data_IF_805934517467
#
_entry.id   IF_805934517467
#
_cell.length_a   1.000
_cell.length_b   1.000
_cell.length_c   1.000
_cell.angle_alpha   90.00
_cell.angle_beta   90.00
_cell.angle_gamma   90.00
#
_symmetry.space_group_name_H-M   'P 1'
#
loop_
_entity.id
_entity.type
_entity.pdbx_description
1 polymer ?
#
# COMPACT_ATOMS: atom_id res chain seq x y z
N UNK A 1 -4.20 -6.28 7.20
CA UNK A 1 -3.47 -5.14 6.91
C UNK A 1 -3.70 -4.64 8.12
N UNK A 2 -3.03 -3.50 8.66
CA UNK A 2 -2.79 -2.58 9.89
C UNK A 2 -2.68 -1.42 9.79
N UNK A 3 -3.49 -0.91 10.85
CA UNK A 3 -4.12 0.50 10.45
C UNK A 3 -3.21 1.24 11.66
N UNK A 4 -2.42 2.45 11.82
CA UNK A 4 -1.66 3.34 12.52
C UNK A 4 -2.15 4.45 12.83
N UNK A 5 -2.09 4.83 13.93
CA UNK A 5 -2.31 6.76 13.72
C UNK A 5 -0.84 7.15 13.36
N UNK A 6 -0.91 8.14 12.73
CA UNK A 6 0.46 8.95 12.85
C UNK A 6 0.79 9.75 14.21
N UNK A 7 -0.05 10.47 14.83
CA UNK A 7 0.21 10.32 16.23
C UNK A 7 1.01 9.89 17.29
N UNK A 8 1.10 8.53 16.89
CA UNK A 8 1.59 7.41 17.89
C UNK A 8 2.50 6.90 17.21
N UNK A 9 3.22 6.82 15.66
CA UNK A 9 3.97 6.11 15.12
C UNK A 9 4.44 7.06 13.78
N UNK A 10 5.82 7.25 13.99
CA UNK A 10 6.63 8.00 12.80
C UNK A 10 6.42 7.24 11.18
N UNK A 11 6.90 7.92 10.24
CA UNK A 11 7.67 6.79 9.18
C UNK A 11 8.73 5.74 9.39
N UNK A 12 9.37 6.85 10.14
CA UNK A 12 10.63 6.36 10.51
C UNK A 12 10.64 4.63 10.96
N UNK A 13 10.04 5.03 12.34
CA UNK A 13 9.88 4.01 13.03
C UNK A 13 9.25 2.63 12.66
N UNK A 14 8.26 3.24 11.74
CA UNK A 14 7.61 1.86 10.69
C UNK A 14 8.43 1.28 9.62
N UNK A 15 9.43 2.09 9.00
CA UNK A 15 10.45 1.95 8.26
C UNK A 15 11.62 0.54 8.99
N UNK A 16 11.91 1.00 10.28
CA UNK A 16 12.78 0.43 10.80
C UNK A 16 11.80 -0.61 11.59
N UNK A 17 10.74 -0.90 11.78
CA UNK A 17 10.01 -2.09 12.19
C UNK A 17 9.66 -3.06 11.29
N UNK A 18 9.56 -2.52 9.96
CA UNK A 18 9.76 -3.52 8.69
C UNK A 18 11.13 -4.01 8.65
N UNK A 19 12.37 -2.91 8.75
CA UNK A 19 13.71 -3.32 8.59
C UNK A 19 14.17 -4.56 10.02
N UNK A 20 13.85 -4.64 10.99
CA UNK A 20 13.78 -5.20 12.31
C UNK A 20 12.89 -6.67 12.12
N UNK A 21 12.31 -6.65 11.09
CA UNK A 21 11.59 -7.93 10.28
C UNK A 21 11.64 -8.39 9.55
N UNK A 22 13.02 -8.18 9.05
CA UNK A 22 13.66 -8.94 7.30
C UNK A 22 12.82 -8.30 6.61
N UNK A 23 12.37 -7.15 6.31
CA UNK A 23 11.30 -6.70 5.23
C UNK A 23 11.61 -5.35 4.51
N UNK A 24 11.67 -4.73 3.27
CA UNK A 24 11.85 -3.80 2.47
C UNK A 24 10.77 -3.01 3.08
N UNK A 25 10.88 -1.66 2.36
CA UNK A 25 9.57 -1.01 2.74
C UNK A 25 9.13 0.21 1.22
N UNK A 26 8.09 0.19 1.25
CA UNK A 26 8.00 1.22 0.27
C UNK A 26 6.64 2.08 0.47
N UNK A 27 6.80 3.79 0.20
CA UNK A 27 5.70 4.59 0.46
C UNK A 27 5.20 5.30 -0.16
N UNK A 28 3.80 5.10 -0.20
CA UNK A 28 2.62 5.33 -0.69
C UNK A 28 2.11 6.67 0.09
N UNK A 29 2.84 7.82 -1.32
CA UNK A 29 2.45 9.19 -0.48
C UNK A 29 1.23 10.04 -0.05
N UNK A 30 0.94 10.88 0.51
CA UNK A 30 -0.54 11.08 0.88
C UNK A 30 -1.57 11.67 -0.36
N UNK A 31 -2.07 11.60 -0.60
CA UNK A 31 -3.13 12.29 -1.41
C UNK A 31 -4.67 12.40 -0.97
N UNK A 32 -5.39 13.50 -1.90
CA UNK A 32 -6.81 14.41 -1.22
C UNK A 32 -8.21 13.47 -1.71
N UNK A 33 -7.71 12.90 -2.84
CA UNK A 33 -9.07 12.33 -4.07
C UNK A 33 -8.77 11.31 -4.25
N UNK A 34 -9.74 10.05 -4.83
CA UNK A 34 -9.42 9.14 -5.09
C UNK A 34 -8.59 8.75 -6.63
N UNK A 35 -8.53 9.71 -7.27
CA UNK A 35 -7.84 9.55 -8.59
C UNK A 35 -5.91 10.01 -7.96
N UNK A 36 -6.15 10.60 -7.40
CA UNK A 36 -4.92 11.13 -6.59
C UNK A 36 -3.89 10.26 -5.79
N UNK A 37 -4.97 9.43 -4.97
CA UNK A 37 -4.49 7.92 -4.28
C UNK A 37 -4.28 7.03 -5.34
N UNK A 38 -5.10 7.13 -6.28
CA UNK A 38 -4.34 5.73 -7.20
C UNK A 38 -3.49 6.13 -8.07
N UNK A 39 -3.33 7.10 -8.19
CA UNK A 39 -1.51 7.51 -8.96
C UNK A 39 -0.67 7.65 -8.47
N UNK A 40 -0.49 7.80 -6.62
CA UNK A 40 0.08 7.75 -6.19
C UNK A 40 1.02 6.39 -5.58
N UNK A 41 -0.16 5.20 -5.60
CA UNK A 41 0.02 3.67 -5.52
C UNK A 41 0.95 3.17 -7.26
N UNK A 42 0.20 3.25 -8.41
CA UNK A 42 0.94 3.26 -9.62
C UNK A 42 2.08 3.60 -9.75
N UNK A 43 2.78 4.89 -9.48
CA UNK A 43 4.19 5.47 -8.95
C UNK A 43 4.99 4.52 -8.31
N UNK A 44 4.35 4.63 -6.77
CA UNK A 44 5.30 4.01 -5.65
C UNK A 44 5.27 2.86 -5.99
N UNK A 45 4.34 1.80 -6.60
CA UNK A 45 4.34 0.72 -6.89
C UNK A 45 5.23 -0.27 -8.28
N UNK A 46 5.36 1.15 -9.18
CA UNK A 46 5.57 0.89 -10.66
C UNK A 46 5.04 -0.07 -11.23
N UNK A 47 3.61 0.67 -11.08
CA UNK A 47 2.86 0.12 -12.46
C UNK A 47 2.87 0.24 -13.59
N UNK A 48 2.22 -0.30 -15.11
CA UNK A 48 2.74 0.05 -16.07
C UNK A 48 1.67 0.98 -16.39
N UNK A 49 2.65 1.33 -17.55
CA UNK A 49 2.05 2.92 -18.08
C UNK A 49 0.17 3.15 -18.13
N UNK A 50 -0.18 1.70 -18.34
CA UNK A 50 -1.50 1.57 -19.23
C UNK A 50 -2.24 1.99 -17.41
N UNK A 51 -1.67 1.60 -16.65
CA UNK A 51 -2.49 1.71 -15.42
C UNK A 51 -3.84 2.61 -15.54
N UNK A 52 -4.92 1.78 -15.46
CA UNK A 52 -6.36 2.47 -15.50
C UNK A 52 -6.67 3.31 -14.88
N UNK A 53 -5.99 3.98 -13.89
CA UNK A 53 -6.38 5.05 -12.61
C UNK A 53 -7.70 5.02 -12.49
N UNK A 54 -8.16 3.46 -11.95
CA UNK A 54 -9.53 2.92 -11.40
C UNK A 54 -9.56 1.37 -10.48
N UNK A 55 -10.49 1.51 -9.53
CA UNK A 55 -10.58 0.65 -8.52
C UNK A 55 -10.27 -1.09 -8.89
N UNK A 56 -10.33 -1.38 -10.31
CA UNK A 56 -10.45 -2.62 -10.42
C UNK A 56 -9.12 -3.16 -11.45
N UNK A 57 -8.41 -2.00 -12.09
CA UNK A 57 -7.04 -1.63 -12.35
C UNK A 57 -6.28 -1.44 -11.37
N UNK A 58 -6.04 -1.15 -9.89
CA UNK A 58 -5.43 -1.05 -8.85
C UNK A 58 -5.64 -2.58 -8.26
N UNK A 59 -7.28 -3.11 -8.32
CA UNK A 59 -7.17 -4.81 -7.82
C UNK A 59 -6.09 -5.58 -8.52
N UNK A 60 -6.25 -5.20 -9.87
CA UNK A 60 -5.47 -5.96 -10.72
C UNK A 60 -3.95 -6.04 -10.93
N UNK A 61 -3.44 -5.14 -10.85
CA UNK A 61 -1.95 -4.74 -10.93
C UNK A 61 -1.57 -4.66 -8.84
N UNK A 62 -2.25 -4.76 -8.16
CA UNK A 62 -1.72 -5.41 -6.52
C UNK A 62 -1.82 -6.67 -6.75
N UNK A 63 -1.98 -7.96 -7.70
CA UNK A 63 -2.11 -9.18 -7.92
C UNK A 63 -1.09 -9.24 -8.32
N UNK A 64 -1.16 -8.51 -9.65
CA UNK A 64 0.17 -8.94 -10.36
C UNK A 64 1.57 -8.59 -9.56
N UNK A 65 1.62 -7.58 -9.15
CA UNK A 65 2.49 -7.01 -8.34
C UNK A 65 2.91 -8.15 -7.21
N UNK A 66 1.58 -8.79 -6.37
CA UNK A 66 1.68 -9.53 -5.17
C UNK A 66 2.92 -10.73 -5.85
N UNK A 67 2.41 -11.09 -7.20
CA UNK A 67 3.16 -12.48 -8.01
C UNK A 67 4.48 -11.70 -7.85
N UNK A 68 4.66 -10.85 -8.83
CA UNK A 68 6.03 -10.48 -9.13
C UNK A 68 7.22 -10.13 -7.99
N UNK A 69 6.60 -10.40 -6.53
CA UNK A 69 7.61 -10.12 -5.72
C UNK A 69 7.41 -11.26 -4.74
N UNK A 70 6.49 -12.43 -4.89
CA UNK A 70 6.62 -13.71 -4.41
C UNK A 70 7.94 -14.25 -5.53
N UNK A 71 7.62 -14.02 -6.78
CA UNK A 71 8.58 -14.95 -7.43
C UNK A 71 10.31 -14.49 -7.59
N UNK A 72 10.41 -12.99 -7.41
CA UNK A 72 11.53 -12.63 -7.38
C UNK A 72 12.96 -13.61 -6.36
N UNK A 73 12.45 -13.82 -5.09
CA UNK A 73 13.31 -14.20 -4.34
C UNK A 73 13.97 -13.32 -3.45
N UNK A 74 13.23 -12.10 -3.66
CA UNK A 74 13.73 -10.77 -2.61
C UNK A 74 13.77 -11.07 -1.52
N UNK A 75 13.64 -10.25 -0.27
CA UNK A 75 13.11 -10.28 1.05
C UNK A 75 11.44 -9.18 1.11
N UNK A 76 10.88 -10.00 2.19
CA UNK A 76 9.53 -9.66 1.72
C UNK A 76 9.08 -7.81 1.97
N UNK A 77 7.84 -7.58 1.17
CA UNK A 77 7.84 -6.13 1.11
C UNK A 77 6.63 -5.42 1.99
N UNK A 78 6.67 -4.56 2.52
CA UNK A 78 5.90 -3.66 3.80
C UNK A 78 5.62 -2.66 2.82
N UNK A 79 4.29 -2.65 2.41
CA UNK A 79 3.99 -0.67 1.53
C UNK A 79 3.29 -0.02 3.11
N UNK A 80 3.47 1.33 3.28
CA UNK A 80 3.46 2.00 4.11
C UNK A 80 2.38 2.98 3.39
N UNK A 81 1.21 2.64 3.48
CA UNK A 81 0.14 4.23 3.00
C UNK A 81 0.04 5.13 3.55
N UNK A 82 0.14 6.56 3.56
CA UNK A 82 0.13 7.63 3.91
C UNK A 82 -1.10 8.48 3.88
N UNK A 83 -2.30 8.22 4.90
CA UNK A 83 -3.82 8.65 4.26
C UNK A 83 -4.00 9.98 4.93
N UNK A 84 -4.31 10.90 4.30
CA UNK A 84 -4.53 12.62 4.85
C UNK A 84 -6.12 12.32 5.07
N UNK A 85 -6.74 13.27 6.66
CA UNK A 85 -7.77 13.24 7.07
C UNK A 85 -9.06 13.34 6.06
N UNK A 86 -8.31 13.96 4.88
CA UNK A 86 -9.57 14.75 3.87
C UNK A 86 -10.16 13.37 3.32
N UNK A 87 -9.09 12.33 3.00
CA UNK A 87 -9.17 10.77 2.04
C UNK A 87 -9.60 10.20 2.89
N UNK A 88 -9.07 9.58 4.15
CA UNK A 88 -10.04 8.59 5.49
C UNK A 88 -11.26 9.01 5.50
N UNK A 89 -12.04 10.04 5.07
CA UNK A 89 -13.57 10.37 4.81
C UNK A 89 -14.09 10.21 3.47
N UNK A 90 -13.90 10.01 2.88
CA UNK A 90 -14.03 9.50 1.50
C UNK A 90 -14.42 7.80 1.35
N UNK A 91 -15.61 7.29 1.25
CA UNK A 91 -16.10 6.27 1.20
C UNK A 91 -15.15 5.13 0.58
N UNK A 92 -14.16 6.02 -0.71
CA UNK A 92 -13.13 4.67 -1.28
C UNK A 92 -12.52 4.42 -0.49
N UNK A 93 -11.77 5.11 0.75
CA UNK A 93 -10.61 4.59 1.54
C UNK A 93 -11.53 3.32 1.97
N UNK A 94 -12.15 3.03 2.41
CA UNK A 94 -12.71 1.44 2.56
C UNK A 94 -12.61 0.51 1.24
N UNK A 95 -13.11 0.60 0.36
CA UNK A 95 -12.83 -0.10 -0.91
C UNK A 95 -11.30 -0.20 -1.07
N UNK A 96 -10.16 0.92 -1.02
CA UNK A 96 -9.04 0.22 -1.79
C UNK A 96 -8.79 0.05 0.01
N UNK A 97 -8.67 -0.20 1.31
CA UNK A 97 -8.42 -1.16 2.22
C UNK A 97 -8.70 -2.74 2.01
N UNK A 98 -10.01 -2.67 1.91
CA UNK A 98 -10.35 -4.17 1.45
C UNK A 98 -9.85 -4.79 0.05
N UNK A 99 -9.32 -3.90 -1.14
CA UNK A 99 -8.70 -4.27 -1.90
C UNK A 99 -6.87 -4.75 -1.37
N UNK A 100 -6.64 -3.82 -0.66
CA UNK A 100 -5.10 -3.63 0.10
C UNK A 100 -5.04 -5.19 0.90
N UNK A 101 -6.27 -5.34 1.61
CA UNK A 101 -6.45 -6.90 2.33
C UNK A 101 -6.37 -7.89 1.66
N UNK A 102 -7.12 -8.12 0.63
CA UNK A 102 -6.97 -8.89 -0.29
C UNK A 102 -5.68 -8.89 -1.18
N UNK A 103 -4.97 -8.39 -1.53
CA UNK A 103 -3.51 -8.17 -2.29
C UNK A 103 -2.67 -8.57 -1.05
N UNK A 104 -2.78 -8.53 0.13
CA UNK A 104 -1.94 -8.61 1.74
C UNK A 104 -2.50 -10.31 1.31
N UNK A 105 -3.50 -10.58 1.80
CA UNK A 105 -4.03 -12.04 1.72
C UNK A 105 -3.54 -13.25 0.83
N UNK A 106 -3.44 -12.73 -0.48
CA UNK A 106 -3.24 -13.53 -1.61
C UNK A 106 -1.53 -13.31 -1.91
N UNK A 107 -0.85 -12.73 -1.40
CA UNK A 107 0.84 -12.68 -1.12
C UNK A 107 1.06 -13.41 0.30
N UNK A 108 0.16 -13.68 1.09
CA UNK A 108 0.50 -14.09 1.85
C UNK A 108 1.73 -14.02 3.30
N UNK A 109 2.80 -13.82 3.31
CA UNK A 109 4.01 -13.68 3.77
C UNK A 109 5.04 -13.03 3.49
N UNK A 110 5.03 -12.51 1.95
CA UNK A 110 5.31 -11.73 1.00
C UNK A 110 5.54 -9.99 1.09
N UNK A 111 3.90 -10.18 0.80
CA UNK A 111 3.33 -8.41 1.02
C UNK A 111 2.53 -8.43 2.89
N UNK A 112 3.20 -7.10 3.09
CA UNK A 112 2.29 -6.64 4.36
C UNK A 112 2.09 -5.25 3.89
N UNK A 113 0.38 -4.47 4.25
CA UNK A 113 0.50 -3.32 3.92
C UNK A 113 -0.15 -2.54 5.31
N UNK A 114 0.39 -1.44 5.91
CA UNK A 114 0.36 -0.87 6.75
C UNK A 114 -0.39 0.54 5.83
N UNK A 115 -1.58 0.69 6.29
CA UNK A 115 -2.10 2.46 6.65
C UNK A 115 -1.77 3.14 7.71
N UNK A 116 -0.97 4.25 7.42
CA UNK A 116 -0.58 5.12 8.50
C UNK A 116 -1.90 6.78 8.32
N UNK A 117 -2.73 7.07 9.42
CA UNK A 117 -3.70 7.83 9.37
C UNK A 117 -2.78 9.18 9.77
N UNK A 118 -2.83 10.37 9.05
CA UNK A 118 -2.06 11.44 9.10
C UNK A 118 -3.20 12.51 10.12
#
# INVERSE_FOLDING_TARGET
MKIYSGDTWTLEELKDQAADAGRRSLLVPAADSKKSVLAAFGEALDFPEHFGVNLDALNDSLHDFADAISDDGAEPLTVIWQVPPAFRSDRTFGVICEILQDAESYAGKDLAVIAVLL
#
